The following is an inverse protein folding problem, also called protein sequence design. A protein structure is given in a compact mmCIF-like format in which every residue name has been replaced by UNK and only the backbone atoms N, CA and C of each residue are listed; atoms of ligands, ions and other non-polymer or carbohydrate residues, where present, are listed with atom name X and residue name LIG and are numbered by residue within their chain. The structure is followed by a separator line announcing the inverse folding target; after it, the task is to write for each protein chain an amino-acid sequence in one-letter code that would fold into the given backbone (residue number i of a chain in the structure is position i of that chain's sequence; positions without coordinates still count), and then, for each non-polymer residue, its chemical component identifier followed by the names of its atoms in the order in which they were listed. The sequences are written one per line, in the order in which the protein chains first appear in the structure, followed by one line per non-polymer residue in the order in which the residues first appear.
data_IF_763734973848
#
_entry.id   IF_763734973848
#
_cell.length_a   1.000
_cell.length_b   1.000
_cell.length_c   1.000
_cell.angle_alpha   90.00
_cell.angle_beta   90.00
_cell.angle_gamma   90.00
#
_symmetry.space_group_name_H-M   'P 1'
#
loop_
_entity.id
_entity.type
_entity.pdbx_description
1 polymer ?
#
# COMPACT_ATOMS: atom_id res chain seq x y z
N UNK A 1 -26.28 -41.07 69.90
CA UNK A 1 -25.41 -40.72 68.67
C UNK A 1 -25.94 -39.51 67.82
N UNK A 2 -25.41 -39.00 67.60
CA UNK A 2 -25.51 -37.47 67.14
C UNK A 2 -24.82 -37.11 66.05
N UNK A 3 -24.84 -37.72 64.15
CA UNK A 3 -24.42 -37.50 63.50
C UNK A 3 -24.49 -35.98 63.06
N UNK A 4 -23.25 -35.24 63.52
CA UNK A 4 -22.95 -33.90 62.67
C UNK A 4 -22.76 -33.90 60.72
N UNK A 5 -24.02 -33.47 60.32
CA UNK A 5 -23.79 -33.54 58.43
C UNK A 5 -23.32 -32.30 58.65
N UNK A 6 -22.05 -31.72 57.79
CA UNK A 6 -21.32 -30.76 57.48
C UNK A 6 -21.39 -30.41 56.11
N UNK A 7 -21.96 -29.42 56.20
CA UNK A 7 -22.68 -29.07 54.55
C UNK A 7 -21.19 -28.04 53.91
N UNK A 8 -20.72 -28.36 53.07
CA UNK A 8 -19.18 -27.61 52.39
C UNK A 8 -20.06 -26.83 51.05
N UNK A 9 -19.84 -25.60 51.69
CA UNK A 9 -20.37 -24.87 50.49
C UNK A 9 -19.46 -24.34 49.87
N UNK A 10 -19.56 -24.75 48.38
CA UNK A 10 -18.29 -24.24 47.15
C UNK A 10 -18.83 -23.14 46.99
N UNK A 11 -18.14 -21.81 47.09
CA UNK A 11 -18.33 -20.28 46.21
C UNK A 11 -17.59 -20.67 45.05
N UNK A 12 -18.69 -20.76 44.22
CA UNK A 12 -17.75 -20.60 42.71
C UNK A 12 -17.58 -19.01 42.47
N UNK A 13 -16.68 -18.80 42.52
CA UNK A 13 -15.85 -17.15 42.33
C UNK A 13 -15.92 -17.21 40.75
N UNK A 14 -17.43 -16.98 40.25
CA UNK A 14 -17.16 -16.59 38.82
C UNK A 14 -16.29 -15.17 38.36
N UNK A 15 -15.02 -15.28 38.23
CA UNK A 15 -14.31 -14.53 37.94
C UNK A 15 -14.83 -13.67 36.44
N UNK A 16 -15.71 -12.40 36.33
CA UNK A 16 -15.66 -11.27 35.51
C UNK A 16 -14.19 -11.44 35.14
N UNK A 17 -13.73 -11.75 33.57
CA UNK A 17 -12.89 -11.06 33.04
C UNK A 17 -13.70 -9.97 32.49
N UNK A 18 -13.10 -9.24 33.08
CA UNK A 18 -12.97 -7.18 32.72
C UNK A 18 -12.03 -7.61 31.54
N UNK A 19 -13.07 -7.28 29.97
CA UNK A 19 -13.02 -6.96 28.93
C UNK A 19 -11.79 -5.70 29.08
N UNK A 20 -10.16 -5.83 28.49
CA UNK A 20 -9.66 -4.03 28.99
C UNK A 20 -10.36 -3.36 27.51
N UNK A 21 -10.70 -1.80 28.19
CA UNK A 21 -10.70 -1.20 27.22
C UNK A 21 -9.76 -1.16 25.95
N UNK A 22 -10.30 -0.87 24.92
CA UNK A 22 -9.42 -0.42 24.25
C UNK A 22 -8.31 0.68 24.45
N UNK A 23 -6.81 0.97 24.18
CA UNK A 23 -6.50 1.81 23.92
C UNK A 23 -6.91 2.75 23.51
N UNK A 24 -7.32 4.54 24.49
CA UNK A 24 -7.45 5.61 23.72
C UNK A 24 -6.25 6.45 23.86
N UNK A 25 -6.00 6.78 22.46
CA UNK A 25 -4.67 7.56 21.68
C UNK A 25 -5.12 9.05 22.03
N UNK A 26 -5.91 9.56 23.02
CA UNK A 26 -5.67 10.93 23.73
C UNK A 26 -5.36 11.00 25.08
N UNK A 27 -5.14 9.57 25.76
CA UNK A 27 -4.36 9.36 26.79
C UNK A 27 -3.24 8.35 26.13
N UNK A 28 -2.18 9.47 25.56
CA UNK A 28 -1.18 8.78 24.76
C UNK A 28 -0.03 8.03 25.73
N UNK A 29 0.55 9.10 27.00
CA UNK A 29 0.79 8.03 28.45
C UNK A 29 0.28 6.83 28.38
N UNK A 30 -0.70 6.47 28.63
CA UNK A 30 -1.29 5.36 29.05
C UNK A 30 -1.11 4.47 28.13
N UNK A 31 -1.37 4.60 26.28
CA UNK A 31 -1.09 3.78 25.79
C UNK A 31 0.74 3.62 25.77
N UNK A 32 1.41 4.25 25.74
CA UNK A 32 2.64 3.90 26.19
C UNK A 32 3.35 2.90 27.38
N UNK A 33 2.48 2.98 28.43
CA UNK A 33 2.68 2.14 29.55
C UNK A 33 1.81 0.70 28.83
N UNK A 34 0.60 0.57 28.37
CA UNK A 34 0.23 -1.00 28.36
C UNK A 34 0.85 -1.74 26.56
N UNK A 35 1.42 -0.51 25.90
CA UNK A 35 2.41 -1.45 25.08
C UNK A 35 3.47 -1.47 25.20
N UNK A 36 4.34 -1.22 26.70
CA UNK A 36 5.50 -2.26 26.93
C UNK A 36 5.37 -3.49 27.26
N UNK A 37 5.97 -4.54 26.54
CA UNK A 37 6.17 -6.22 26.29
C UNK A 37 5.61 -6.45 25.54
N UNK A 38 4.56 -5.80 24.62
CA UNK A 38 3.92 -6.14 23.71
C UNK A 38 4.64 -6.40 23.01
N UNK A 39 4.06 -7.37 22.02
CA UNK A 39 4.61 -8.13 20.51
C UNK A 39 3.46 -7.84 19.26
N UNK A 40 3.46 -7.12 18.37
CA UNK A 40 3.11 -6.50 17.49
C UNK A 40 3.04 -7.43 16.44
N UNK A 41 2.66 -8.34 15.89
CA UNK A 41 2.13 -9.17 14.62
C UNK A 41 1.87 -7.84 13.12
N UNK A 42 3.18 -7.54 12.43
CA UNK A 42 2.50 -6.55 11.19
C UNK A 42 2.50 -7.27 10.19
N UNK A 43 1.55 -7.54 9.92
CA UNK A 43 1.27 -7.92 8.57
C UNK A 43 1.57 -7.41 7.33
N UNK A 44 2.34 -6.97 6.61
CA UNK A 44 3.09 -6.15 5.38
C UNK A 44 3.31 -7.01 4.29
N UNK A 45 3.41 -6.51 2.83
CA UNK A 45 4.10 -7.06 1.78
C UNK A 45 5.78 -7.06 1.77
N UNK A 46 6.12 -8.57 1.48
CA UNK A 46 7.37 -8.96 1.76
C UNK A 46 8.01 -9.01 0.84
N UNK A 47 7.54 -8.85 -0.51
CA UNK A 47 8.26 -9.13 -2.04
C UNK A 47 9.79 -8.13 -1.91
N UNK A 48 10.51 -7.36 -1.39
CA UNK A 48 11.62 -6.18 -1.55
C UNK A 48 12.05 -6.24 -0.38
N UNK A 49 13.44 -6.57 -0.43
CA UNK A 49 14.45 -6.60 1.04
C UNK A 49 14.98 -5.33 1.39
N UNK A 50 14.76 -4.01 0.45
CA UNK A 50 14.84 -2.64 1.03
C UNK A 50 13.63 -2.32 2.20
N UNK A 51 12.63 -2.90 1.67
CA UNK A 51 11.41 -2.25 2.45
C UNK A 51 11.04 -3.21 3.48
N UNK A 52 11.26 -4.26 3.53
CA UNK A 52 11.69 -5.39 4.93
C UNK A 52 12.57 -5.08 5.58
N UNK A 53 13.91 -4.16 5.23
CA UNK A 53 14.83 -3.94 6.00
C UNK A 53 14.48 -2.59 6.85
N UNK A 54 13.63 -1.46 6.17
CA UNK A 54 12.94 -0.84 6.69
C UNK A 54 12.42 -1.16 7.55
N UNK A 55 11.22 -1.67 7.55
CA UNK A 55 10.56 -2.75 8.34
C UNK A 55 11.12 -2.91 9.78
N UNK A 56 12.27 -3.72 9.41
CA UNK A 56 13.26 -4.59 10.32
C UNK A 56 13.70 -3.22 11.26
N UNK A 57 14.45 -1.88 10.48
CA UNK A 57 14.78 -1.16 11.69
C UNK A 57 13.52 0.09 12.32
N UNK A 58 12.37 -0.03 11.71
CA UNK A 58 11.42 0.44 12.51
C UNK A 58 11.44 0.06 13.82
N UNK A 59 11.19 -1.84 13.60
CA UNK A 59 10.88 -2.26 14.61
C UNK A 59 12.27 -2.46 15.64
N UNK A 60 13.67 -2.39 15.54
CA UNK A 60 14.52 -2.32 16.55
C UNK A 60 14.19 -0.59 16.97
N UNK A 61 14.09 0.33 16.39
CA UNK A 61 13.83 1.65 17.13
C UNK A 61 12.68 1.45 18.50
N UNK A 62 11.38 0.73 17.69
CA UNK A 62 10.42 0.93 18.77
C UNK A 62 10.48 -0.10 20.22
N UNK A 63 11.71 -1.30 19.67
CA UNK A 63 11.57 -2.30 20.79
C UNK A 63 12.40 -1.20 21.63
N UNK A 64 13.37 -0.48 21.04
CA UNK A 64 14.43 0.05 22.00
C UNK A 64 14.16 1.37 22.53
N UNK A 65 13.45 2.27 22.29
CA UNK A 65 12.50 3.44 23.39
C UNK A 65 11.28 2.77 23.58
N UNK A 66 10.33 2.03 23.04
CA UNK A 66 9.48 2.01 24.14
C UNK A 66 9.19 0.10 24.58
N UNK A 67 9.99 -0.88 24.20
CA UNK A 67 9.82 -2.12 24.72
C UNK A 67 8.80 -3.01 23.92
N UNK A 68 8.27 -2.22 22.75
CA UNK A 68 7.47 -3.17 22.04
C UNK A 68 8.33 -3.91 20.53
N UNK A 69 8.14 -5.19 20.69
CA UNK A 69 8.52 -5.96 19.77
C UNK A 69 7.91 -6.30 18.87
N UNK A 70 8.59 -5.68 17.31
CA UNK A 70 7.69 -6.08 16.22
C UNK A 70 7.80 -7.10 15.19
N UNK A 71 7.09 -8.03 14.75
CA UNK A 71 7.12 -9.10 14.01
C UNK A 71 6.53 -8.55 12.41
N UNK A 72 7.98 -8.56 11.49
CA UNK A 72 7.11 -8.78 10.19
C UNK A 72 6.20 -9.85 9.88
N UNK A 73 5.15 -9.79 9.88
CA UNK A 73 4.55 -11.09 8.86
C UNK A 73 4.47 -10.73 7.30
N UNK A 74 5.22 -11.19 6.54
CA UNK A 74 5.38 -10.87 5.31
C UNK A 74 4.35 -11.75 4.30
N UNK A 75 4.00 -10.88 3.55
CA UNK A 75 2.86 -10.95 2.91
C UNK A 75 2.93 -10.96 1.38
N UNK A 76 2.35 -12.19 0.41
CA UNK A 76 2.19 -11.53 -1.01
C UNK A 76 1.14 -11.05 -1.54
N UNK A 77 0.32 -10.98 -0.63
CA UNK A 77 -1.14 -10.45 -0.82
C UNK A 77 -1.49 -9.59 0.37
N UNK A 78 -2.11 -8.78 0.44
CA UNK A 78 -2.98 -8.03 1.74
C UNK A 78 -4.01 -8.92 1.94
N UNK A 79 -5.32 -8.98 1.08
CA UNK A 79 -5.98 -10.25 0.96
C UNK A 79 -5.69 -11.55 2.28
N UNK A 80 -4.79 -11.82 2.35
CA UNK A 80 -4.50 -13.07 2.92
C UNK A 80 -4.59 -12.53 4.41
N UNK A 81 -4.06 -11.40 5.02
CA UNK A 81 -4.07 -11.12 6.07
C UNK A 81 -5.93 -10.50 6.46
N UNK A 82 -6.64 -10.28 5.47
CA UNK A 82 -7.96 -9.87 6.22
C UNK A 82 -9.17 -11.47 5.80
N UNK A 83 -8.97 -12.13 4.94
CA UNK A 83 -8.98 -13.29 5.22
C UNK A 83 -8.92 -13.90 6.49
N UNK A 84 -7.37 -13.81 7.00
CA UNK A 84 -7.48 -14.60 8.16
C UNK A 84 -8.41 -13.62 9.55
N UNK A 85 -8.76 -11.97 9.34
CA UNK A 85 -9.37 -11.38 10.07
C UNK A 85 -10.64 -11.96 10.06
N UNK A 86 -10.95 -12.22 9.01
CA UNK A 86 -12.65 -12.53 8.44
C UNK A 86 -12.71 -14.37 9.23
N UNK A 87 -11.81 -14.85 9.18
CA UNK A 87 -11.94 -16.19 9.88
C UNK A 87 -12.25 -16.22 11.54
N UNK A 88 -11.60 -15.47 11.35
CA UNK A 88 -11.05 -15.09 12.97
C UNK A 88 -12.78 -14.88 13.87
N UNK A 89 -13.10 -13.92 12.96
CA UNK A 89 -14.71 -13.04 13.61
C UNK A 89 -15.68 -14.52 13.47
N UNK A 90 -15.45 -15.26 12.03
CA UNK A 90 -16.60 -16.16 11.70
C UNK A 90 -16.22 -17.07 13.37
N UNK A 91 -14.98 -17.65 13.64
CA UNK A 91 -15.07 -18.55 15.12
C UNK A 91 -15.00 -17.70 15.68
N UNK A 92 -15.87 -16.54 16.16
CA UNK A 92 -16.39 -16.04 17.29
C UNK A 92 -14.77 -15.46 18.15
N UNK A 93 -13.51 -15.50 17.93
CA UNK A 93 -12.66 -14.47 18.43
C UNK A 93 -12.43 -13.35 18.35
N UNK A 94 -13.05 -12.34 18.95
CA UNK A 94 -13.34 -10.98 18.92
C UNK A 94 -12.24 -10.54 19.91
N UNK A 95 -11.30 -11.13 20.65
CA UNK A 95 -9.79 -10.55 21.15
C UNK A 95 -8.89 -11.73 20.82
N UNK A 96 -7.59 -11.17 21.33
CA UNK A 96 -6.24 -12.29 21.18
C UNK A 96 -6.10 -12.71 19.86
N UNK A 97 -6.48 -11.98 18.51
CA UNK A 97 -6.16 -11.46 17.03
C UNK A 97 -4.79 -12.27 17.10
N UNK A 98 -4.41 -12.98 15.79
CA UNK A 98 -3.12 -13.35 15.60
C UNK A 98 -2.84 -11.82 14.65
N UNK A 99 -3.20 -11.02 14.42
CA UNK A 99 -2.76 -9.94 13.09
C UNK A 99 -3.24 -8.77 14.33
N UNK A 100 -2.01 -8.01 14.25
CA UNK A 100 -1.97 -6.92 14.98
C UNK A 100 -1.83 -5.59 14.44
N UNK A 101 -1.13 -5.34 12.98
CA UNK A 101 -1.18 -4.06 12.39
C UNK A 101 -0.83 -4.79 11.25
N UNK A 102 -2.20 -4.33 9.94
CA UNK A 102 -1.61 -4.21 8.23
C UNK A 102 -1.36 -3.57 7.79
N UNK A 103 -0.31 -3.28 6.65
CA UNK A 103 -0.60 -2.94 5.13
C UNK A 103 -1.49 -2.96 4.69
N UNK A 104 -2.82 -1.52 4.57
CA UNK A 104 -3.83 -2.00 3.99
C UNK A 104 -3.99 -0.85 2.63
N UNK A 105 -4.63 -0.88 1.45
CA UNK A 105 -4.76 -0.04 0.60
C UNK A 105 -6.36 -0.74 0.36
N UNK A 106 -7.34 0.21 -0.43
CA UNK A 106 -8.18 -0.04 -1.48
C UNK A 106 -9.51 -0.83 -0.74
N UNK A 107 -9.71 -1.93 -1.73
CA UNK A 107 -10.94 -3.31 -1.46
C UNK A 107 -10.40 -3.99 -0.47
N UNK A 108 -9.08 -4.15 0.03
CA UNK A 108 -8.77 -4.41 1.15
C UNK A 108 -9.42 -3.88 2.54
N UNK A 109 -9.03 -2.48 2.42
CA UNK A 109 -9.86 -1.52 3.60
C UNK A 109 -11.11 -1.56 3.26
N UNK A 110 -11.85 -1.47 2.08
CA UNK A 110 -13.29 -1.64 1.59
C UNK A 110 -14.20 -2.48 2.59
N UNK A 111 -13.19 -3.49 2.39
CA UNK A 111 -14.10 -4.67 2.88
C UNK A 111 -13.89 -4.91 4.70
N UNK A 112 -12.71 -4.52 4.71
CA UNK A 112 -12.80 -4.84 6.47
C UNK A 112 -13.92 -3.29 7.11
N UNK A 113 -13.47 -2.43 6.75
CA UNK A 113 -14.40 -1.26 7.16
C UNK A 113 -16.23 -2.23 6.95
N UNK A 114 -16.56 -2.28 5.80
CA UNK A 114 -17.91 -2.58 5.46
C UNK A 114 -18.22 -3.79 6.57
N UNK A 115 -17.06 -4.81 7.08
CA UNK A 115 -17.75 -5.54 7.71
C UNK A 115 -17.19 -5.32 9.57
N UNK A 116 -16.72 -4.50 9.73
CA UNK A 116 -16.33 -3.93 10.91
C UNK A 116 -15.72 -4.67 11.60
N UNK A 117 -14.36 -4.71 10.46
CA UNK A 117 -12.98 -5.88 11.04
C UNK A 117 -11.98 -4.61 11.88
N UNK A 118 -12.27 -3.64 11.85
CA UNK A 118 -11.14 -2.60 12.81
C UNK A 118 -11.28 -2.32 13.88
N UNK A 119 -10.43 -1.75 14.12
CA UNK A 119 -10.73 -0.77 15.82
C UNK A 119 -11.61 0.09 15.28
N UNK A 120 -12.56 0.17 16.09
CA UNK A 120 -13.73 0.94 15.56
C UNK A 120 -14.03 2.28 16.28
N UNK A 121 -13.11 2.52 17.17
CA UNK A 121 -12.87 3.87 17.58
C UNK A 121 -12.34 4.65 16.84
N UNK A 122 -12.06 5.66 15.83
CA UNK A 122 -11.11 6.84 15.48
C UNK A 122 -10.16 7.16 16.25
N UNK A 123 -8.93 6.38 15.89
CA UNK A 123 -7.59 6.62 16.47
C UNK A 123 -6.50 7.50 16.17
N UNK A 124 -6.45 7.07 14.29
CA UNK A 124 -5.19 7.81 13.53
C UNK A 124 -4.86 9.21 13.33
N UNK A 125 -5.98 9.69 13.94
CA UNK A 125 -5.94 11.39 13.30
C UNK A 125 -5.38 11.42 14.97
N UNK A 126 -5.89 11.03 15.86
CA UNK A 126 -5.18 11.37 17.61
C UNK A 126 -3.74 10.94 17.71
N UNK A 127 -3.18 10.48 16.78
CA UNK A 127 -1.57 10.00 17.24
C UNK A 127 -0.72 11.48 17.19
N UNK A 128 0.26 10.97 18.26
CA UNK A 128 0.69 12.67 18.16
C UNK A 128 1.34 13.41 17.51
N UNK A 129 1.93 12.39 16.50
CA UNK A 129 2.55 12.91 14.97
C UNK A 129 1.61 13.30 14.47
N UNK A 130 0.31 13.18 14.71
CA UNK A 130 -0.25 13.14 13.38
C UNK A 130 -0.55 14.47 12.86
N UNK A 131 0.32 15.57 13.87
CA UNK A 131 0.30 17.15 13.76
C UNK A 131 0.92 17.37 12.56
N UNK A 132 1.72 16.58 12.11
CA UNK A 132 2.59 16.65 10.68
C UNK A 132 2.39 16.07 9.56
N UNK A 133 1.05 15.53 9.72
CA UNK A 133 0.56 14.98 8.44
C UNK A 133 -0.16 16.08 7.75
N UNK A 134 0.46 16.37 6.03
CA UNK A 134 -0.38 17.19 4.90
C UNK A 134 -1.74 16.64 4.65
N UNK A 135 -2.74 16.93 5.78
CA UNK A 135 -4.04 16.21 5.11
C UNK A 135 -5.02 17.25 4.73
N UNK A 136 -4.08 18.83 4.44
CA UNK A 136 -4.73 19.56 3.52
C UNK A 136 -4.19 19.46 2.43
N UNK A 137 -2.85 19.88 1.93
CA UNK A 137 -2.36 19.65 0.86
C UNK A 137 -1.98 17.92 0.34
N UNK A 138 -2.25 16.80 0.73
CA UNK A 138 -2.51 15.69 0.77
C UNK A 138 -3.82 15.11 0.70
N UNK A 139 -4.87 15.32 0.09
CA UNK A 139 -6.22 14.69 0.72
C UNK A 139 -6.28 13.92 0.46
N UNK A 140 -5.39 12.72 -0.53
CA UNK A 140 -5.49 11.23 -0.22
C UNK A 140 -5.80 10.53 1.00
N UNK A 141 -4.53 11.27 2.00
CA UNK A 141 -4.38 11.00 3.46
C UNK A 141 -5.38 10.91 4.66
N UNK A 142 -7.42 11.24 3.79
CA UNK A 142 -8.12 11.25 4.48
C UNK A 142 -8.88 10.34 3.43
N UNK A 143 -8.94 9.47 2.34
CA UNK A 143 -9.39 8.55 1.78
C UNK A 143 -8.35 7.23 0.81
N UNK A 144 -9.07 6.31 1.42
CA UNK A 144 -8.28 5.17 0.85
C UNK A 144 -9.19 4.39 -0.41
N UNK A 145 -8.57 5.05 -1.68
CA UNK A 145 -8.98 5.25 -2.78
C UNK A 145 -10.40 6.20 -2.94
N UNK A 146 -11.45 5.85 -2.46
CA UNK A 146 -12.51 6.74 -2.87
C UNK A 146 -13.25 6.50 -1.41
N UNK A 147 -13.00 5.68 -0.35
CA UNK A 147 -13.60 5.38 0.68
C UNK A 147 -12.69 6.45 1.82
N UNK A 148 -14.07 6.97 2.60
CA UNK A 148 -13.33 7.77 3.29
C UNK A 148 -12.60 6.75 4.43
N UNK A 149 -11.70 7.18 5.42
CA UNK A 149 -10.63 6.72 6.28
C UNK A 149 -11.43 7.11 7.65
N UNK A 150 -12.02 7.53 7.64
CA UNK A 150 -12.65 8.03 8.80
C UNK A 150 -11.96 7.64 10.30
N UNK A 151 -10.58 7.95 10.43
CA UNK A 151 -9.84 7.87 11.08
C UNK A 151 -9.26 6.10 11.63
N UNK A 152 -9.74 5.29 11.56
CA UNK A 152 -9.68 3.70 10.93
C UNK A 152 -8.50 3.63 10.70
N UNK A 153 -7.73 4.07 9.62
CA UNK A 153 -6.12 3.93 9.56
C UNK A 153 -5.25 4.84 9.37
N UNK A 154 -3.90 4.61 9.56
CA UNK A 154 -2.94 5.88 9.50
C UNK A 154 -1.94 5.93 8.28
N UNK A 155 -2.22 6.94 7.62
CA UNK A 155 -1.66 7.32 6.30
C UNK A 155 0.29 6.70 6.83
N UNK A 156 1.11 6.45 5.70
CA UNK A 156 3.03 6.71 6.58
C UNK A 156 3.44 6.14 5.17
N UNK A 157 2.75 6.58 3.71
CA UNK A 157 3.49 6.95 2.88
C UNK A 157 2.52 6.93 1.51
N UNK A 158 3.20 7.90 0.44
CA UNK A 158 2.54 7.92 -0.92
C UNK A 158 3.26 7.47 -1.60
N UNK A 159 2.28 7.11 -2.66
CA UNK A 159 2.68 5.87 -3.85
C UNK A 159 2.18 7.24 -5.26
N UNK A 160 2.98 6.89 -6.21
CA UNK A 160 2.60 7.65 -7.76
C UNK A 160 2.83 6.22 -8.69
N UNK A 161 2.44 6.07 -9.83
CA UNK A 161 2.71 5.33 -10.78
C UNK A 161 3.72 6.32 -11.47
N UNK A 162 4.68 5.39 -11.79
CA UNK A 162 6.13 6.39 -12.92
C UNK A 162 6.22 4.89 -13.60
N UNK A 163 6.90 5.53 -14.78
CA UNK A 163 7.75 4.41 -15.72
C UNK A 163 8.77 5.01 -15.63
N UNK A 164 9.63 3.64 -16.19
CA UNK A 164 11.05 3.91 -15.58
C UNK A 164 11.55 3.18 -17.61
N UNK A 165 12.51 4.01 -17.97
CA UNK A 165 13.31 3.44 -19.27
C UNK A 165 14.86 3.62 -19.27
N UNK A 166 15.58 2.71 -19.82
CA UNK A 166 16.74 3.18 -20.05
C UNK A 166 17.14 4.01 -21.51
N UNK A 167 17.52 5.51 -20.92
CA UNK A 167 17.93 6.39 -21.74
C UNK A 167 19.14 5.91 -22.72
N UNK A 168 19.85 4.89 -22.63
CA UNK A 168 20.41 4.14 -23.72
C UNK A 168 19.87 3.23 -25.13
N UNK A 169 18.62 3.65 -24.63
CA UNK A 169 18.20 2.18 -25.49
C UNK A 169 16.56 3.07 -26.17
N UNK A 170 16.44 3.85 -25.73
CA UNK A 170 14.74 4.33 -25.43
C UNK A 170 14.65 6.56 -25.39
N UNK A 171 14.74 6.93 -26.41
CA UNK A 171 15.22 8.56 -26.20
C UNK A 171 14.50 9.24 -25.76
N UNK A 172 14.41 10.15 -24.96
CA UNK A 172 13.37 11.09 -23.80
C UNK A 172 12.19 11.38 -24.96
N UNK A 173 12.40 11.79 -26.24
CA UNK A 173 11.86 12.40 -27.35
C UNK A 173 10.42 10.96 -28.01
N UNK A 174 10.94 10.19 -27.69
CA UNK A 174 10.14 9.10 -28.01
C UNK A 174 9.32 7.70 -27.17
N UNK A 175 8.92 8.63 -26.14
CA UNK A 175 8.80 7.97 -24.62
C UNK A 175 7.23 8.33 -24.66
N UNK A 176 6.35 7.51 -24.52
CA UNK A 176 4.87 7.66 -24.53
C UNK A 176 4.53 8.53 -23.51
N UNK A 177 3.21 9.58 -23.81
CA UNK A 177 2.55 10.46 -23.21
C UNK A 177 1.30 10.34 -22.59
N UNK A 178 0.87 8.82 -23.15
CA UNK A 178 -0.49 8.58 -22.72
C UNK A 178 -0.44 7.06 -22.64
N UNK A 179 -1.29 6.14 -22.09
CA UNK A 179 -1.82 4.84 -22.68
C UNK A 179 -1.97 4.77 -24.04
N UNK A 180 -2.62 5.15 -24.77
CA UNK A 180 -2.74 5.18 -26.41
C UNK A 180 -1.17 5.44 -27.04
N UNK A 181 -0.41 6.71 -26.38
CA UNK A 181 0.92 6.42 -26.89
C UNK A 181 1.77 5.23 -26.80
N UNK A 182 1.93 4.48 -25.22
CA UNK A 182 2.17 3.70 -25.11
C UNK A 182 1.74 2.51 -25.83
N UNK A 183 0.52 2.15 -26.22
CA UNK A 183 0.37 1.10 -26.85
C UNK A 183 0.85 1.01 -28.49
N UNK A 184 0.57 2.42 -28.99
CA UNK A 184 1.05 2.61 -30.07
C UNK A 184 2.88 2.43 -29.70
N UNK A 185 3.23 3.00 -29.11
CA UNK A 185 5.28 2.30 -28.74
C UNK A 185 5.00 1.05 -28.57
N UNK A 186 4.09 0.06 -28.02
CA UNK A 186 4.24 -1.29 -27.73
C UNK A 186 3.81 -1.86 -29.41
N UNK A 187 3.15 -1.50 -30.31
CA UNK A 187 2.77 -2.08 -31.55
C UNK A 187 4.33 -2.07 -32.52
N UNK A 188 4.99 -0.91 -32.24
CA UNK A 188 6.36 -0.02 -32.32
C UNK A 188 7.47 -1.14 -32.23
N UNK A 189 7.39 -1.44 -30.93
CA UNK A 189 8.63 -2.56 -30.55
C UNK A 189 8.15 -3.44 -29.48
N UNK A 190 7.41 -4.28 -30.27
CA UNK A 190 6.77 -5.71 -29.82
C UNK A 190 7.96 -6.60 -28.77
N UNK A 191 7.70 -6.80 -27.37
CA UNK A 191 8.22 -7.60 -26.38
C UNK A 191 8.44 -6.93 -25.88
N UNK A 192 8.79 -5.71 -25.75
CA UNK A 192 9.60 -5.07 -24.68
C UNK A 192 8.90 -3.90 -23.42
N UNK A 193 7.77 -4.41 -23.39
CA UNK A 193 6.88 -3.80 -22.19
C UNK A 193 5.92 -4.69 -21.80
N UNK A 194 5.87 -5.49 -20.70
CA UNK A 194 4.73 -6.26 -19.86
C UNK A 194 4.24 -5.54 -18.65
N UNK A 195 3.37 -6.20 -17.61
CA UNK A 195 2.48 -5.94 -16.69
C UNK A 195 2.55 -6.95 -15.94
N UNK A 196 2.58 -7.25 -14.62
CA UNK A 196 2.20 -8.06 -13.90
C UNK A 196 0.78 -8.56 -13.99
N UNK A 197 0.56 -10.18 -14.12
CA UNK A 197 -0.92 -10.65 -14.19
C UNK A 197 -1.60 -10.34 -12.67
N UNK A 198 -2.95 -9.47 -12.97
CA UNK A 198 -4.02 -9.52 -12.02
C UNK A 198 -4.11 -11.08 -11.54
N UNK A 199 -4.35 -10.88 -10.03
CA UNK A 199 -4.78 -9.33 -8.77
C UNK A 199 -3.47 -8.68 -8.66
N UNK A 200 -1.84 -9.31 -8.98
CA UNK A 200 -0.81 -8.27 -8.61
C UNK A 200 -1.35 -6.93 -8.18
N UNK A 201 -1.02 -6.42 -7.20
CA UNK A 201 -1.08 -4.29 -6.93
C UNK A 201 -0.86 -3.90 -8.72
N UNK A 202 0.67 -4.42 -8.72
CA UNK A 202 1.23 -3.48 -9.85
C UNK A 202 1.07 -3.56 -10.65
N UNK A 203 0.24 -4.82 -11.40
CA UNK A 203 -0.46 -5.18 -12.66
C UNK A 203 -2.06 -4.60 -12.95
N UNK A 204 -2.83 -4.68 -11.63
CA UNK A 204 -4.50 -4.25 -11.49
C UNK A 204 -4.39 -2.50 -11.62
N UNK A 205 -3.06 -1.90 -11.13
CA UNK A 205 -2.77 -0.24 -11.06
C UNK A 205 -2.15 -0.11 -12.45
N UNK A 206 -1.71 -0.84 -13.54
CA UNK A 206 -1.76 -0.11 -14.85
C UNK A 206 -3.19 -0.50 -15.41
N UNK A 207 -3.89 -1.89 -15.24
CA UNK A 207 -5.55 -2.15 -16.00
C UNK A 207 -6.11 -0.52 -14.97
N UNK A 208 -6.02 -0.48 -14.23
CA UNK A 208 -6.83 1.19 -13.37
C UNK A 208 -6.31 2.50 -14.10
N UNK A 209 -4.89 2.45 -14.95
CA UNK A 209 -4.35 3.70 -15.32
C UNK A 209 -5.01 3.83 -16.59
N UNK A 210 -5.28 2.60 -17.11
CA UNK A 210 -5.65 2.44 -18.55
C UNK A 210 -6.73 2.50 -18.53
N UNK A 211 -7.74 2.23 -17.63
CA UNK A 211 -9.48 2.25 -17.44
C UNK A 211 -9.45 3.86 -16.74
N UNK A 212 -8.93 4.91 -16.19
CA UNK A 212 -8.86 6.13 -16.16
C UNK A 212 -8.95 6.69 -16.99
N UNK A 213 -7.80 6.47 -17.96
CA UNK A 213 -7.56 7.79 -19.27
C UNK A 213 -8.65 7.21 -20.23
N UNK A 214 -9.13 6.10 -20.49
CA UNK A 214 -9.86 5.65 -21.49
C UNK A 214 -11.32 5.52 -21.44
N UNK A 215 -11.68 5.79 -20.24
CA UNK A 215 -13.25 6.23 -19.88
C UNK A 215 -13.64 7.59 -20.46
N UNK A 216 -14.95 7.55 -20.72
CA UNK A 216 -15.50 8.76 -21.20
C UNK A 216 -15.49 9.80 -20.09
N UNK A 217 -16.37 9.04 -19.34
CA UNK A 217 -17.11 9.41 -17.68
C UNK A 217 -16.75 8.86 -16.95
N UNK A 218 -15.50 9.89 -16.04
CA UNK A 218 -14.57 9.67 -15.08
C UNK A 218 -15.36 9.45 -13.51
N UNK A 219 -16.65 10.11 -13.88
CA UNK A 219 -17.37 10.29 -12.70
C UNK A 219 -18.16 9.09 -11.76
N UNK A 220 -17.88 7.94 -13.32
CA UNK A 220 -18.69 6.38 -12.79
C UNK A 220 -17.09 5.23 -12.04
N UNK A 221 -16.08 6.15 -12.05
CA UNK A 221 -15.26 4.95 -11.51
C UNK A 221 -14.87 5.88 -10.05
N UNK A 222 -15.29 6.75 -9.66
CA UNK A 222 -15.56 7.43 -8.14
C UNK A 222 -16.65 6.82 -7.58
N UNK A 223 -17.62 5.99 -8.28
CA UNK A 223 -18.78 5.22 -7.54
C UNK A 223 -18.52 3.72 -7.81
N UNK A 224 -19.49 3.29 -6.59
CA UNK A 224 -19.10 1.52 -6.97
C UNK A 224 -20.10 0.88 -7.98
N UNK A 225 -19.19 0.32 -8.80
CA UNK A 225 -19.19 -0.23 -10.06
C UNK A 225 -20.71 -0.90 -10.06
N UNK A 226 -21.68 -0.45 -10.94
CA UNK A 226 -23.03 -1.19 -11.64
C UNK A 226 -23.03 -2.17 -12.72
N UNK A 227 -23.32 -3.39 -11.86
CA UNK A 227 -23.01 -4.60 -13.20
C UNK A 227 -23.53 -4.10 -14.52
N UNK A 228 -24.64 -4.15 -14.85
CA UNK A 228 -25.58 -3.22 -15.94
C UNK A 228 -25.06 -2.36 -16.73
N UNK A 229 -24.20 -1.83 -16.04
CA UNK A 229 -23.16 -0.36 -16.69
C UNK A 229 -21.82 -1.27 -17.23
N UNK A 230 -21.21 -2.13 -16.59
CA UNK A 230 -19.78 -2.35 -16.35
C UNK A 230 -19.32 -2.58 -17.65
N UNK A 231 -20.05 -3.54 -18.49
CA UNK A 231 -19.83 -3.92 -20.30
C UNK A 231 -19.17 -2.77 -20.83
N UNK A 232 -20.47 -1.85 -20.74
CA UNK A 232 -20.42 -0.94 -21.81
C UNK A 232 -18.87 0.63 -21.26
N UNK A 233 -18.85 0.44 -19.71
CA UNK A 233 -17.32 1.14 -18.99
C UNK A 233 -16.46 0.96 -19.06
N UNK A 234 -16.51 -0.49 -19.41
CA UNK A 234 -14.73 -1.11 -19.30
C UNK A 234 -14.61 -1.50 -20.63
N UNK A 235 -15.11 -1.37 -21.81
CA UNK A 235 -14.98 -1.88 -22.79
C UNK A 235 -13.85 -0.89 -23.94
N UNK A 236 -13.55 0.21 -23.41
CA UNK A 236 -12.39 1.13 -24.12
C UNK A 236 -10.95 0.37 -23.38
N UNK A 237 -11.29 0.00 -22.16
CA UNK A 237 -10.19 -1.05 -21.17
C UNK A 237 -9.58 -2.34 -22.04
N UNK A 238 -10.63 -3.06 -22.06
CA UNK A 238 -10.46 -4.36 -22.88
C UNK A 238 -10.50 -4.16 -24.48
N UNK A 239 -10.82 -3.18 -25.04
CA UNK A 239 -10.46 -3.22 -26.53
C UNK A 239 -9.07 -2.49 -26.75
N UNK A 240 -8.29 -1.70 -25.33
CA UNK A 240 -6.80 -1.91 -25.66
C UNK A 240 -5.92 -3.08 -25.46
N UNK A 241 -6.52 -3.63 -24.15
CA UNK A 241 -5.70 -4.96 -24.02
C UNK A 241 -5.71 -5.96 -25.13
N UNK A 242 -6.77 -6.03 -25.82
CA UNK A 242 -7.14 -6.85 -26.70
C UNK A 242 -5.86 -6.63 -28.23
N UNK A 243 -6.00 -4.73 -27.99
CA UNK A 243 -4.77 -4.91 -29.08
C UNK A 243 -2.97 -5.35 -28.38
N UNK A 244 -3.25 -4.39 -27.29
CA UNK A 244 -1.71 -4.52 -26.46
C UNK A 244 -1.20 -5.84 -25.94
N UNK A 245 -2.31 -6.57 -25.71
CA UNK A 245 -1.55 -8.42 -25.69
C UNK A 245 -0.91 -8.88 -26.38
N UNK A 246 -0.98 -8.93 -27.54
CA UNK A 246 -0.35 -9.45 -28.27
C UNK A 246 1.39 -8.73 -29.07
N UNK A 247 1.28 -7.82 -28.38
CA UNK A 247 2.63 -7.21 -28.26
C UNK A 247 3.39 -6.50 -27.21
N UNK A 248 2.86 -7.73 -26.25
CA UNK A 248 3.72 -7.72 -24.68
C UNK A 248 4.83 -8.58 -25.12
N UNK A 249 5.68 -8.74 -23.86
CA UNK A 249 7.06 -9.66 -23.85
C UNK A 249 6.21 -11.13 -23.88
N UNK A 250 6.60 -12.14 -24.44
CA UNK A 250 6.42 -13.36 -24.43
C UNK A 250 5.12 -13.28 -25.40
N UNK A 251 4.44 -12.80 -25.91
CA UNK A 251 2.90 -11.68 -27.12
C UNK A 251 2.07 -12.35 -25.72
N UNK A 252 1.99 -11.82 -24.75
CA UNK A 252 1.43 -11.97 -23.83
C UNK A 252 0.42 -13.12 -23.27
N UNK A 253 1.84 -14.42 -23.49
CA UNK A 253 1.23 -15.75 -23.36
C UNK A 253 2.04 -15.85 -21.56
N UNK A 254 2.64 -15.04 -21.38
CA UNK A 254 3.46 -15.15 -20.27
C UNK A 254 3.40 -13.46 -19.51
N UNK A 255 3.39 -13.87 -18.19
CA UNK A 255 3.06 -12.39 -17.42
C UNK A 255 4.32 -12.30 -16.61
N UNK A 256 5.33 -10.90 -15.93
CA UNK A 256 5.76 -10.69 -14.51
C UNK A 256 5.41 -11.42 -13.79
N UNK A 257 6.09 -11.95 -13.03
CA UNK A 257 4.89 -12.28 -11.50
C UNK A 257 4.87 -11.19 -10.65
N UNK A 258 5.52 -10.17 -10.84
CA UNK A 258 5.23 -8.90 -9.60
C UNK A 258 6.40 -7.56 -10.59
N UNK A 259 6.03 -6.74 -9.18
CA UNK A 259 7.43 -5.82 -9.87
C UNK A 259 8.65 -6.01 -9.62
N UNK A 260 9.04 -6.52 -8.99
CA UNK A 260 10.84 -7.44 -9.04
C UNK A 260 10.91 -8.19 -10.65
N UNK A 261 9.92 -9.03 -10.60
CA UNK A 261 10.31 -9.69 -11.90
C UNK A 261 10.69 -8.63 -13.06
N UNK A 262 9.70 -7.38 -13.15
CA UNK A 262 9.67 -6.76 -14.05
C UNK A 262 10.79 -5.93 -13.80
N UNK A 263 11.60 -5.37 -12.92
CA UNK A 263 12.70 -4.97 -13.00
C UNK A 263 13.84 -5.98 -13.21
N UNK A 264 14.01 -6.75 -12.94
CA UNK A 264 14.75 -7.86 -13.02
C UNK A 264 14.84 -7.97 -14.59
N UNK A 265 13.69 -8.42 -15.59
CA UNK A 265 13.76 -8.31 -17.10
C UNK A 265 14.18 -7.07 -17.45
N UNK A 266 13.94 -5.60 -16.69
CA UNK A 266 14.56 -4.12 -17.73
C UNK A 266 16.02 -4.80 -17.37
N UNK A 267 16.29 -5.36 -16.52
CA UNK A 267 18.05 -5.58 -16.11
C UNK A 267 18.87 -6.26 -17.11
N UNK A 268 18.14 -7.39 -17.46
CA UNK A 268 18.47 -8.13 -18.59
C UNK A 268 18.68 -7.60 -19.63
N UNK A 269 17.45 -6.87 -19.83
CA UNK A 269 17.65 -5.84 -21.32
C UNK A 269 16.32 -6.40 -22.01
N UNK A 270 15.56 -7.50 -21.30
CA UNK A 270 14.18 -8.19 -22.19
C UNK A 270 12.86 -6.90 -22.00
N UNK A 271 12.80 -5.94 -21.32
CA UNK A 271 12.04 -4.54 -21.08
C UNK A 271 12.55 -3.82 -21.51
N UNK A 272 12.31 -2.87 -22.42
CA UNK A 272 12.96 -1.22 -22.51
C UNK A 272 11.78 0.17 -21.82
N UNK A 273 10.77 -0.46 -21.57
CA UNK A 273 9.89 0.30 -20.54
C UNK A 273 9.25 -0.70 -19.30
N UNK A 274 9.28 -0.08 -17.97
CA UNK A 274 8.67 -0.31 -16.90
C UNK A 274 7.72 0.35 -16.31
N UNK A 275 7.38 -0.11 -15.08
CA UNK A 275 6.70 0.93 -14.18
C UNK A 275 6.72 0.35 -12.46
N UNK A 276 6.19 0.96 -12.16
CA UNK A 276 6.01 1.11 -10.32
C UNK A 276 4.96 2.09 -9.84
N UNK A 277 5.07 1.72 -8.54
CA UNK A 277 4.14 2.81 -7.76
C UNK A 277 4.74 3.69 -6.74
N UNK A 278 6.27 4.00 -6.70
CA UNK A 278 7.09 4.63 -6.26
C UNK A 278 7.97 5.24 -7.19
N UNK A 279 7.85 6.66 -6.76
CA UNK A 279 8.44 7.62 -8.04
C UNK A 279 10.22 7.48 -7.67
N UNK A 280 10.65 6.80 -6.65
CA UNK A 280 12.12 7.06 -6.02
C UNK A 280 12.98 5.63 -6.88
N UNK A 281 11.91 4.33 -6.99
CA UNK A 281 12.43 3.26 -7.21
C UNK A 281 13.13 2.97 -8.12
N UNK A 282 13.26 3.47 -9.30
CA UNK A 282 14.57 3.70 -10.11
C UNK A 282 15.77 4.05 -9.61
N UNK A 283 15.69 5.31 -8.57
CA UNK A 283 16.89 5.68 -7.84
C UNK A 283 17.40 4.78 -6.87
N UNK A 284 16.76 4.12 -6.19
CA UNK A 284 16.55 2.70 -5.33
C UNK A 284 17.20 1.98 -6.44
N UNK A 285 16.74 1.08 -7.21
CA UNK A 285 17.44 0.02 -8.06
C UNK A 285 18.98 0.63 -8.05
N UNK A 286 19.00 1.86 -9.16
CA UNK A 286 20.54 2.02 -9.23
C UNK A 286 21.09 2.10 -8.72
N UNK A 287 21.06 2.56 -7.46
CA UNK A 287 21.74 2.76 -5.96
C UNK A 287 22.24 1.27 -4.93
N UNK A 288 21.41 0.22 -5.51
CA UNK A 288 21.86 -1.56 -5.30
C UNK A 288 21.99 -1.87 -6.33
N UNK A 289 22.59 -1.70 -7.31
CA UNK A 289 23.37 -1.81 -8.50
C UNK A 289 22.39 -3.16 -8.83
N UNK A 290 20.77 -3.38 -9.14
CA UNK A 290 19.82 -3.85 -9.75
C UNK A 290 19.45 -3.14 -10.93
N UNK A 291 19.88 -1.97 -11.26
CA UNK A 291 19.40 -1.57 -12.33
C UNK A 291 20.70 -0.56 -12.88
N UNK A 292 20.85 -0.31 -13.98
CA UNK A 292 22.30 0.80 -14.85
C UNK A 292 21.75 2.29 -14.76
N UNK A 293 22.76 2.84 -14.00
CA UNK A 293 22.69 4.08 -14.36
C UNK A 293 22.28 5.18 -15.59
N UNK A 294 21.79 4.18 -16.17
CA UNK A 294 21.33 5.15 -18.05
C UNK A 294 19.63 4.74 -17.60
N UNK A 295 18.57 4.57 -16.42
CA UNK A 295 17.78 4.30 -15.86
C UNK A 295 16.79 5.49 -15.82
N UNK A 296 15.83 6.40 -16.49
CA UNK A 296 15.35 7.40 -15.69
C UNK A 296 14.05 7.45 -16.01
N UNK A 297 13.25 7.84 -14.87
CA UNK A 297 11.65 8.32 -14.88
C UNK A 297 11.25 9.25 -15.61
N UNK A 298 9.43 8.57 -16.03
CA UNK A 298 8.89 9.68 -16.97
C UNK A 298 7.58 8.70 -16.24
N UNK A 299 6.17 10.45 -16.28
CA UNK A 299 5.16 9.72 -16.08
C UNK A 299 4.11 10.33 -17.17
N UNK A 300 2.94 10.27 -17.34
CA UNK A 300 2.20 11.00 -18.38
C UNK A 300 2.10 12.43 -18.20
N UNK A 301 1.67 13.22 -18.97
CA UNK A 301 1.63 14.78 -19.06
C UNK A 301 0.02 14.91 -18.48
N UNK A 302 -0.81 14.31 -18.69
CA UNK A 302 -1.92 14.15 -18.36
C UNK A 302 -2.74 13.44 -17.25
N UNK A 303 -1.61 12.85 -16.30
CA UNK A 303 -1.35 12.23 -14.96
C UNK A 303 -1.34 10.67 -15.07
N UNK A 304 -0.86 10.22 -13.47
CA UNK A 304 -0.47 8.98 -13.28
C UNK A 304 -1.51 8.49 -12.37
N UNK A 305 -1.82 7.41 -12.01
CA UNK A 305 -2.66 7.01 -10.29
C UNK A 305 -1.27 7.63 -9.11
N UNK A 306 -2.19 7.97 -8.48
CA UNK A 306 -1.45 8.15 -7.11
C UNK A 306 -2.20 8.04 -5.93
N UNK A 307 -1.85 7.44 -4.93
CA UNK A 307 -2.54 7.24 -3.87
C UNK A 307 -1.62 7.18 -2.13
N UNK A 308 -2.30 7.50 -1.15
CA UNK A 308 -1.34 7.38 0.29
C UNK A 308 -1.49 5.63 0.35
N UNK A 309 -0.35 4.51 1.10
CA UNK A 309 -0.32 3.49 1.85
C UNK A 309 -0.64 3.59 3.19
N UNK A 310 -1.65 3.15 3.83
CA UNK A 310 -1.66 2.68 4.94
C UNK A 310 -1.68 1.51 6.19
N UNK A 311 -1.81 1.67 7.32
CA UNK A 311 -1.80 0.80 8.15
C UNK A 311 -2.96 0.92 9.27
N UNK A 312 -3.47 -0.38 9.18
CA UNK A 312 -4.68 -0.52 10.00
C UNK A 312 -4.98 -1.85 11.16
N UNK A 313 -5.52 -1.12 12.35
CA UNK A 313 -5.65 -2.22 13.75
C UNK A 313 -7.16 -3.10 13.31
N UNK A 314 -7.01 -4.68 13.54
CA UNK A 314 -8.03 -5.10 13.43
C UNK A 314 -8.82 -4.88 14.60
N UNK A 315 -9.80 -5.30 15.20
CA UNK A 315 -10.75 -5.28 15.92
C UNK A 315 -10.16 -6.07 17.17
N UNK A 316 -10.32 -7.52 16.81
CA UNK A 316 -9.19 -8.23 17.94
C UNK A 316 -8.02 -8.35 18.13
N UNK A 317 -7.56 -7.37 17.22
CA UNK A 317 -5.91 -7.36 17.54
C UNK A 317 -5.30 -7.40 18.45
N UNK A 318 -4.18 -8.04 19.25
CA UNK A 318 -3.67 -8.30 20.77
C UNK A 318 -3.07 -7.29 21.44
N UNK A 319 -1.93 -7.30 20.19
CA UNK A 319 -1.48 -5.70 20.92
C UNK A 319 -1.66 -4.53 20.34
N UNK A 320 -3.08 -3.67 20.31
CA UNK A 320 -3.66 -2.33 19.83
C UNK A 320 -2.68 -2.08 19.82
N UNK A 321 -1.81 -1.18 21.84
CA UNK A 321 -1.33 -0.06 22.26
C UNK A 321 0.17 -0.36 21.08
N UNK A 322 0.76 -0.76 21.07
CA UNK A 322 1.90 -1.51 20.16
C UNK A 322 1.53 -1.08 19.00
N UNK A 323 0.63 -1.85 18.64
CA UNK A 323 0.42 -1.29 17.00
C UNK A 323 -0.22 0.46 16.95
N UNK A 324 -0.34 1.00 18.01
CA UNK A 324 -0.82 2.46 18.23
C UNK A 324 0.82 3.12 17.97
N UNK A 325 1.35 2.69 19.02
CA UNK A 325 2.64 3.15 18.93
C UNK A 325 3.58 3.19 17.67
N UNK A 326 3.81 1.87 17.14
CA UNK A 326 4.45 1.94 15.86
C UNK A 326 3.64 2.94 14.52
N UNK A 327 2.46 3.03 14.80
CA UNK A 327 2.22 3.57 13.94
C UNK A 327 2.02 5.02 13.68
N UNK A 328 1.91 5.97 15.08
CA UNK A 328 2.82 7.00 15.11
C UNK A 328 4.10 7.23 15.05
N UNK A 329 4.86 6.32 15.37
CA UNK A 329 6.42 6.39 15.12
C UNK A 329 6.10 6.39 13.40
N UNK A 330 5.61 5.51 12.54
CA UNK A 330 5.89 5.69 10.98
C UNK A 330 5.37 7.11 10.14
N UNK A 331 4.71 8.17 11.08
CA UNK A 331 4.36 9.20 10.53
C UNK A 331 5.17 10.22 11.31
N UNK A 332 6.44 9.93 12.16
CA UNK A 332 7.38 10.87 12.47
C UNK A 332 7.94 11.72 12.10
N UNK A 333 8.66 12.58 11.63
CA UNK A 333 9.57 13.24 10.45
C UNK A 333 10.78 12.27 10.79
N UNK A 334 11.10 12.06 12.08
CA UNK A 334 12.80 10.68 11.71
C UNK A 334 12.52 8.88 10.73
N UNK A 335 11.01 8.86 10.70
CA UNK A 335 10.92 7.67 10.34
C UNK A 335 10.54 7.99 8.45
N UNK A 336 9.77 8.91 8.10
CA UNK A 336 9.33 9.83 7.22
C UNK A 336 10.47 9.89 5.94
N UNK A 337 11.82 10.49 6.57
CA UNK A 337 12.78 10.80 5.90
C UNK A 337 13.50 9.85 5.84
N UNK A 338 13.81 8.86 7.07
CA UNK A 338 14.69 7.96 6.54
C UNK A 338 13.98 6.63 5.46
N UNK A 339 12.60 6.93 5.47
CA UNK A 339 11.89 5.89 4.60
C UNK A 339 12.23 6.63 3.36
N UNK A 340 12.15 7.95 3.06
CA UNK A 340 12.16 8.87 1.49
C UNK A 340 13.31 8.71 0.82
N UNK A 341 14.84 8.33 1.55
CA UNK A 341 15.84 8.33 1.84
C UNK A 341 15.53 7.09 0.62
N UNK A 342 16.39 6.88 -0.66
CA UNK A 342 16.45 6.08 -2.19
C UNK A 342 17.26 5.03 -1.42
N UNK A 343 18.33 5.22 -1.00
CA UNK A 343 19.08 4.39 -0.63
C UNK A 343 18.42 3.45 0.96
N UNK A 344 17.15 3.96 1.30
CA UNK A 344 16.49 2.73 2.48
C UNK A 344 15.63 2.08 1.34
N UNK A 345 14.58 3.34 0.70
CA UNK A 345 13.25 2.87 -0.04
C UNK A 345 12.87 3.58 -1.20
N UNK A 346 12.88 5.16 -0.81
CA UNK A 346 12.46 6.17 -1.43
C UNK A 346 11.22 6.19 -1.53
N UNK A 347 10.46 6.16 -0.50
CA UNK A 347 8.84 6.22 -0.24
C UNK A 347 8.87 7.55 -0.01
N UNK A 348 7.93 8.47 -0.69
CA UNK A 348 7.42 10.01 -0.55
C UNK A 348 6.62 9.93 0.66
N UNK A 349 6.85 10.57 1.35
CA UNK A 349 6.30 11.24 2.74
C UNK A 349 5.02 11.44 2.59
N UNK A 350 4.14 11.27 3.82
CA UNK A 350 2.47 11.92 3.91
C UNK A 350 2.71 13.36 4.85
N UNK A 351 4.11 13.61 5.18
CA UNK A 351 4.28 15.38 5.71
C UNK A 351 4.27 16.18 4.99
N UNK A 352 3.55 17.37 6.10
CA UNK A 352 3.93 18.59 5.33
C UNK A 352 5.20 19.66 5.29
N UNK A 353 6.05 18.96 5.01
CA UNK A 353 6.95 19.48 5.04
C UNK A 353 7.42 21.17 4.78
N UNK A 354 6.62 21.89 4.51
CA UNK A 354 6.57 23.51 4.86
C UNK A 354 6.14 23.42 6.55
N UNK A 355 5.69 22.59 7.02
CA UNK A 355 5.41 23.08 8.20
C UNK A 355 6.52 22.63 9.61
N UNK A 356 7.40 22.02 8.93
CA UNK A 356 8.17 21.24 9.49
C UNK A 356 9.58 22.22 9.93
N UNK A 357 10.30 22.72 10.54
CA UNK A 357 11.62 23.19 11.29
C UNK A 357 12.99 22.84 11.56
N UNK A 358 13.96 23.36 11.86
CA UNK A 358 15.07 22.45 12.89
C UNK A 358 15.62 21.61 12.20
N UNK A 359 15.83 21.00 12.75
CA UNK A 359 16.58 19.23 12.81
C UNK A 359 15.52 18.35 11.35
N UNK A 360 14.46 18.93 11.52
CA UNK A 360 13.06 17.72 11.01
C UNK A 360 13.14 18.36 10.00
N UNK A 361 13.11 19.16 9.52
CA UNK A 361 13.28 19.91 8.00
C UNK A 361 14.60 19.52 7.37
N UNK A 362 15.87 19.32 8.58
CA UNK A 362 17.12 18.96 7.59
C UNK A 362 17.22 17.88 7.23
N UNK A 363 16.06 17.11 7.71
CA UNK A 363 16.73 15.24 7.47
C UNK A 363 16.32 15.38 6.11
N UNK A 364 14.69 16.34 5.47
CA UNK A 364 14.71 16.25 4.27
C UNK A 364 15.44 16.93 2.82
N UNK A 365 15.94 17.71 3.52
CA UNK A 365 16.71 18.41 2.82
C UNK A 365 18.06 18.58 2.59
N UNK A 366 18.38 17.29 2.90
CA UNK A 366 19.47 17.19 2.97
C UNK A 366 19.68 15.41 1.81
N UNK A 367 18.41 14.94 1.49
CA UNK A 367 18.21 13.65 1.19
C UNK A 367 18.64 14.21 -0.50
N UNK A 368 19.53 13.37 -1.00
CA UNK A 368 19.37 13.01 -2.51
C UNK A 368 18.70 11.91 -3.00
N UNK A 369 17.62 12.70 -3.43
CA UNK A 369 16.71 11.91 -4.18
C UNK A 369 16.77 11.03 -5.23
N UNK A 370 18.43 11.09 -5.87
CA UNK A 370 19.56 9.77 -7.00
C UNK A 370 18.41 10.67 -8.11
N UNK A 371 19.41 10.11 -9.51
CA UNK A 371 19.46 10.60 -10.87
C UNK A 371 17.70 10.06 -11.39
N UNK A 372 16.91 8.88 -11.11
CA UNK A 372 16.19 8.96 -11.85
C UNK A 372 14.57 8.60 -10.87
N UNK A 373 15.05 9.51 -10.03
CA UNK A 373 13.55 9.84 -9.40
C UNK A 373 13.16 11.70 -10.08
N UNK A 374 11.96 11.63 -10.18
CA UNK A 374 11.40 12.86 -10.40
C UNK A 374 11.78 13.56 -9.59
N UNK A 375 11.18 15.15 -9.52
CA UNK A 375 10.85 16.21 -8.46
C UNK A 375 9.88 16.49 -8.72
N UNK A 376 9.19 17.05 -7.58
CA UNK A 376 7.82 17.32 -7.27
C UNK A 376 6.98 17.62 -8.38
N UNK A 377 7.89 18.54 -9.41
CA UNK A 377 6.83 19.20 -10.37
C UNK A 377 7.27 19.04 -11.13
N UNK A 378 7.80 17.83 -11.59
CA UNK A 378 7.87 17.19 -12.65
C UNK A 378 6.75 15.64 -12.71
N UNK A 379 6.43 15.47 -11.51
CA UNK A 379 5.83 14.23 -11.65
C UNK A 379 4.23 14.55 -12.13
N UNK A 380 3.67 15.61 -12.38
CA UNK A 380 2.80 15.72 -12.80
C UNK A 380 1.42 15.57 -11.85
N UNK A 381 0.22 15.61 -12.75
CA UNK A 381 -1.14 15.54 -11.37
C UNK A 381 -0.89 13.94 -11.36
N UNK A 382 -1.71 13.58 -9.86
CA UNK A 382 -2.59 12.57 -9.49
C UNK A 382 -4.01 12.30 -10.26
N UNK A 383 -3.75 11.16 -11.30
CA UNK A 383 -5.15 10.31 -11.46
C UNK A 383 -5.76 10.06 -10.07
N UNK A 384 -6.93 10.09 -9.59
CA UNK A 384 -7.73 9.56 -8.30
C UNK A 384 -8.10 7.92 -9.03
N UNK A 385 -7.44 7.52 -7.53
CA UNK A 385 -7.72 5.84 -7.53
C UNK A 385 -9.01 5.16 -7.89
N UNK A 386 -9.84 4.65 -9.40
CA UNK A 386 -11.41 4.43 -9.24
C UNK A 386 -11.67 3.29 -7.52
N UNK A 387 -13.12 3.45 -7.61
CA UNK A 387 -13.51 3.00 -6.32
C UNK A 387 -13.29 1.78 -6.12
N UNK A 388 -13.23 0.95 -5.22
CA UNK A 388 -12.31 -0.07 -4.70
C UNK A 388 -12.89 -1.55 -5.79
N UNK A 389 -14.65 -1.40 -5.94
CA UNK A 389 -15.13 -2.26 -6.51
C UNK A 389 -14.87 -2.30 -8.09
N UNK A 390 -14.20 -1.32 -8.73
CA UNK A 390 -13.59 -1.06 -10.26
C UNK A 390 -12.69 -2.42 -10.52
N UNK A 391 -11.86 -1.88 -9.43
CA UNK A 391 -10.46 -3.21 -9.64
C UNK A 391 -11.02 -4.62 -9.01
N UNK A 392 -11.91 -5.10 -7.92
CA UNK A 392 -12.30 -6.22 -8.34
C UNK A 392 -12.64 -6.61 -9.45
N UNK A 393 -13.71 -5.88 -10.24
CA UNK A 393 -14.39 -6.57 -11.24
C UNK A 393 -13.72 -6.73 -12.48
N UNK A 394 -13.22 -5.35 -12.63
CA UNK A 394 -11.73 -5.95 -13.79
C UNK A 394 -10.46 -6.75 -13.57
N UNK A 395 -10.40 -7.34 -12.62
CA UNK A 395 -9.52 -8.13 -12.62
C UNK A 395 -10.24 -9.34 -13.02
N UNK A 396 -11.19 -9.64 -12.25
CA UNK A 396 -12.45 -10.72 -12.60
C UNK A 396 -12.29 -10.93 -13.98
N UNK A 397 -12.95 -10.11 -14.41
CA UNK A 397 -12.95 -10.06 -16.54
C UNK A 397 -11.63 -10.00 -16.73
N UNK A 398 -10.95 -9.46 -16.57
CA UNK A 398 -9.25 -9.95 -16.86
C UNK A 398 -8.79 -11.23 -16.60
N UNK A 399 -9.42 -11.99 -15.78
CA UNK A 399 -8.65 -13.35 -15.80
C UNK A 399 -9.97 -14.26 -16.41
N UNK A 400 -11.29 -13.87 -16.61
CA UNK A 400 -11.83 -14.50 -17.55
C UNK A 400 -11.70 -14.50 -19.01
N UNK A 401 -10.97 -13.31 -19.72
CA UNK A 401 -10.15 -13.46 -20.91
C UNK A 401 -9.11 -13.80 -21.33
N UNK A 402 -7.88 -13.45 -20.41
CA UNK A 402 -6.70 -13.85 -20.98
C UNK A 402 -6.36 -14.54 -19.78
N UNK A 403 -6.47 -15.42 -19.02
CA UNK A 403 -6.50 -16.02 -17.40
C UNK A 403 -6.27 -17.64 -17.73
N UNK A 404 -7.53 -17.71 -19.08
CA UNK A 404 -7.84 -19.09 -18.92
C UNK A 404 -6.65 -19.74 -20.09
N UNK A 405 -5.42 -19.98 -20.62
CA UNK A 405 -5.02 -20.56 -21.36
C UNK A 405 -3.60 -20.49 -21.50
N UNK A 406 -2.99 -20.50 -20.42
CA UNK A 406 -1.55 -20.59 -19.71
C UNK A 406 -1.16 -21.94 -18.55
#
# INVERSE_FOLDING_TARGET
MKKLLATLSFALSLSTAAFAADPDPANWPSVLEDAKGETVYWNAWGGADNINAYIAWAGGIIESRYGVKVVQVKLEDTATAVAKVVAEKAAGKNEGGSVDLIWINGENFASMKSQGLLLSAPWAEKLPNWKYVDAEGKPTVRTDFTIPVDGLEAPWGMAKLVFFHDSAKTKAEDLPKSAADLLAWAEKNPGRFSYPMPPDFIGSSFLKQVLSETVTDKSKLLAPVKEEEFAAVSKPLFDYLDRLNPNLWRKGKAYPQNYPDMKRLMADGELDITFAFNPADGSAAIAAGELPDTVRSFTFPGGTLGNTHFVAIPYNANAKAGAMVLADFLISPEAQAHKQDPKVWGDPTVLNLASLAGEDKAKFDSLDLGIATLKPDQLGPALDEPHPSWMVRIETEWKRRYGAGN
#
